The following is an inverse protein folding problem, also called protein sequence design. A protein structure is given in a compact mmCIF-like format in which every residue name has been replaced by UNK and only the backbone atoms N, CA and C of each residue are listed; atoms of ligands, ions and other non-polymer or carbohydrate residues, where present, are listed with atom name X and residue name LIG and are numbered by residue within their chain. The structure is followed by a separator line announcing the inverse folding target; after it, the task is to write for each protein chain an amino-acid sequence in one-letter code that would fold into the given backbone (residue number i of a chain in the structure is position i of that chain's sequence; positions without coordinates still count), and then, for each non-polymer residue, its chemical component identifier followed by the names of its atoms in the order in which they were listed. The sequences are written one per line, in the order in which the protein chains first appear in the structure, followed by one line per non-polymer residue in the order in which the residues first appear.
data_IF_932402346927
#
_entry.id   IF_932402346927
#
_cell.length_a   1.000
_cell.length_b   1.000
_cell.length_c   1.000
_cell.angle_alpha   90.00
_cell.angle_beta   90.00
_cell.angle_gamma   90.00
#
_symmetry.space_group_name_H-M   'P 1'
#
loop_
_entity.id
_entity.type
_entity.pdbx_description
1 polymer ?
#
# COMPACT_ATOMS: atom_id res chain seq x y z
N UNK A 1 26.22 14.02 -15.84
CA UNK A 1 25.82 13.90 -14.65
C UNK A 1 25.63 13.93 -13.26
N UNK A 2 24.58 13.87 -13.10
CA UNK A 2 24.49 14.51 -11.56
C UNK A 2 25.55 12.97 -10.27
N UNK A 3 26.57 13.62 -9.68
CA UNK A 3 27.41 12.57 -9.20
C UNK A 3 26.40 12.23 -7.55
N UNK A 4 25.64 11.05 -8.21
CA UNK A 4 24.80 10.01 -7.18
C UNK A 4 25.49 9.32 -6.07
N UNK A 5 25.31 9.71 -4.62
CA UNK A 5 25.60 8.81 -3.79
C UNK A 5 24.88 7.70 -3.86
N UNK A 6 25.50 6.19 -3.21
CA UNK A 6 24.96 5.17 -3.15
C UNK A 6 24.01 5.36 -1.85
N UNK A 7 22.89 5.25 -2.13
CA UNK A 7 21.84 5.55 -0.82
C UNK A 7 21.30 4.60 -0.54
N UNK A 8 21.35 3.94 1.17
CA UNK A 8 20.53 2.73 1.54
C UNK A 8 19.76 3.04 2.82
N UNK A 9 19.20 4.25 2.60
CA UNK A 9 17.81 4.70 3.25
C UNK A 9 16.72 3.56 3.10
N UNK A 10 16.08 3.13 4.46
CA UNK A 10 14.81 2.52 3.95
C UNK A 10 13.93 2.61 3.37
N UNK A 11 13.51 3.61 3.91
CA UNK A 11 12.51 4.95 3.61
C UNK A 11 12.58 6.53 4.17
N UNK A 12 12.59 7.63 3.26
CA UNK A 12 12.25 7.46 1.84
C UNK A 12 13.34 6.81 1.32
N UNK A 13 13.37 5.77 0.17
CA UNK A 13 14.56 5.03 -0.35
C UNK A 13 15.15 5.80 -1.87
N UNK A 14 15.52 5.48 -2.49
CA UNK A 14 16.42 5.60 -3.56
C UNK A 14 15.00 5.40 -5.06
N UNK A 15 15.06 6.72 -5.55
CA UNK A 15 14.34 5.89 -6.77
C UNK A 15 15.39 5.77 -8.02
N UNK A 16 14.47 4.65 -9.29
CA UNK A 16 15.35 4.89 -10.77
C UNK A 16 15.63 6.09 -11.04
N UNK A 17 16.87 6.72 -11.38
CA UNK A 17 17.58 7.65 -12.19
C UNK A 17 16.39 8.04 -13.39
N UNK A 18 16.26 7.43 -14.30
CA UNK A 18 15.23 7.54 -15.54
C UNK A 18 14.15 8.24 -14.41
N UNK A 19 13.25 7.97 -13.79
CA UNK A 19 12.27 8.50 -13.42
C UNK A 19 12.60 9.84 -12.56
N UNK A 20 13.62 10.27 -11.94
CA UNK A 20 13.97 11.37 -11.35
C UNK A 20 14.16 12.27 -12.63
N UNK A 21 14.95 11.73 -13.77
CA UNK A 21 15.25 12.65 -15.18
C UNK A 21 14.00 13.17 -15.78
N UNK A 22 13.02 12.23 -15.64
CA UNK A 22 11.48 12.56 -16.34
C UNK A 22 10.99 13.75 -15.61
N UNK A 23 11.43 13.24 -14.17
CA UNK A 23 10.66 14.15 -13.16
C UNK A 23 11.24 15.69 -13.63
N UNK A 24 12.26 15.78 -13.77
CA UNK A 24 12.68 16.58 -13.78
C UNK A 24 12.74 17.84 -14.99
N UNK A 25 12.62 16.97 -16.16
CA UNK A 25 12.21 17.48 -17.48
C UNK A 25 11.23 18.01 -17.43
N UNK A 26 9.55 17.36 -16.89
CA UNK A 26 8.93 18.24 -17.24
C UNK A 26 8.23 18.89 -15.95
N UNK A 27 9.10 18.95 -14.91
CA UNK A 27 9.01 19.48 -13.57
C UNK A 27 8.70 20.95 -13.50
N UNK A 28 8.75 21.85 -14.60
CA UNK A 28 8.52 23.37 -14.98
C UNK A 28 7.63 23.83 -15.82
N UNK A 29 7.29 22.71 -16.71
CA UNK A 29 6.03 22.75 -18.00
C UNK A 29 5.67 21.12 -18.36
N UNK A 30 4.84 20.52 -17.29
CA UNK A 30 4.47 19.32 -17.60
C UNK A 30 2.76 18.96 -18.24
N UNK A 31 3.76 18.34 -19.09
CA UNK A 31 3.03 18.19 -20.36
C UNK A 31 2.42 19.75 -21.44
N UNK A 32 3.70 20.39 -21.16
CA UNK A 32 3.03 21.76 -22.41
C UNK A 32 1.99 22.19 -22.20
N UNK A 33 2.01 22.39 -20.61
CA UNK A 33 0.61 22.99 -19.57
C UNK A 33 0.85 24.15 -19.20
N UNK A 34 2.70 24.91 -19.55
CA UNK A 34 3.09 26.17 -18.93
C UNK A 34 2.88 26.00 -17.17
N UNK A 35 2.77 24.98 -16.86
CA UNK A 35 2.81 25.14 -15.36
C UNK A 35 3.27 23.63 -14.83
N UNK A 36 3.87 23.79 -13.49
CA UNK A 36 4.41 22.81 -13.12
C UNK A 36 3.38 21.48 -12.27
N UNK A 37 3.45 20.90 -12.74
CA UNK A 37 3.24 19.00 -12.13
C UNK A 37 2.80 19.76 -10.42
N UNK A 38 3.43 20.39 -9.81
CA UNK A 38 3.16 21.15 -8.51
C UNK A 38 2.02 21.82 -8.00
N UNK A 39 2.38 22.90 -9.32
CA UNK A 39 0.84 23.88 -9.51
C UNK A 39 -0.78 23.30 -10.33
N UNK A 40 -0.57 22.20 -10.73
CA UNK A 40 -1.77 22.02 -11.39
C UNK A 40 -2.88 21.26 -11.04
N UNK A 41 -3.90 21.96 -10.83
CA UNK A 41 -5.52 21.67 -10.48
C UNK A 41 -5.60 19.99 -10.86
N UNK A 42 -5.57 19.08 -9.38
CA UNK A 42 -6.26 17.65 -9.32
C UNK A 42 -7.29 17.29 -9.71
N UNK A 43 -7.89 18.08 -10.57
CA UNK A 43 -9.26 18.38 -10.92
C UNK A 43 -8.52 18.39 -12.75
N UNK A 44 -7.82 19.04 -13.26
CA UNK A 44 -7.38 18.67 -14.44
C UNK A 44 -7.50 17.90 -15.58
N UNK A 45 -7.45 17.45 -16.16
CA UNK A 45 -7.47 16.24 -17.63
C UNK A 45 -5.91 15.96 -17.29
N UNK A 46 -5.19 16.38 -16.90
CA UNK A 46 -3.89 15.96 -17.14
C UNK A 46 -3.80 15.46 -16.04
N UNK A 47 -4.28 15.76 -14.47
CA UNK A 47 -3.82 14.66 -13.36
C UNK A 47 -4.99 13.85 -13.44
N UNK A 48 -6.02 14.07 -14.05
CA UNK A 48 -6.67 12.10 -14.17
C UNK A 48 -6.39 11.37 -14.75
N UNK A 49 -5.44 11.69 -16.12
CA UNK A 49 -4.61 10.76 -16.67
C UNK A 49 -3.43 10.53 -16.20
N UNK A 50 -3.05 11.05 -14.97
CA UNK A 50 -1.50 10.49 -14.14
C UNK A 50 -2.18 9.37 -12.87
N UNK A 51 -3.65 9.82 -12.46
CA UNK A 51 -4.19 9.47 -11.30
C UNK A 51 -4.65 7.55 -12.57
N UNK A 52 -5.59 7.70 -13.49
CA UNK A 52 -5.85 6.80 -14.26
C UNK A 52 -4.97 5.89 -14.69
N UNK A 53 -3.69 6.71 -15.17
CA UNK A 53 -2.68 5.46 -15.37
C UNK A 53 -1.84 4.95 -14.27
N UNK A 54 -2.07 5.35 -13.28
CA UNK A 54 -1.48 4.68 -11.98
C UNK A 54 -2.32 3.36 -11.71
N UNK A 55 -3.35 3.65 -11.81
CA UNK A 55 -4.25 2.63 -11.57
C UNK A 55 -4.33 1.64 -12.52
N UNK A 56 -4.04 1.88 -13.70
CA UNK A 56 -4.38 0.95 -14.92
C UNK A 56 -3.08 0.03 -14.52
N UNK A 57 -1.62 0.76 -14.34
CA UNK A 57 -0.28 0.07 -14.52
C UNK A 57 -0.19 -0.84 -13.25
N UNK A 58 -1.34 -0.42 -11.68
CA UNK A 58 -0.91 -1.13 -10.12
C UNK A 58 -2.02 -2.55 -11.37
N UNK A 59 -2.98 -2.02 -11.87
CA UNK A 59 -3.79 -3.48 -12.23
C UNK A 59 -3.26 -4.56 -13.27
N UNK A 60 -2.83 -4.05 -14.19
CA UNK A 60 -1.68 -5.35 -15.35
C UNK A 60 -0.58 -5.88 -14.32
N UNK A 61 0.10 -4.95 -13.70
CA UNK A 61 1.65 -5.27 -12.56
C UNK A 61 1.30 -6.10 -12.12
N UNK A 62 -0.09 -6.11 -11.43
CA UNK A 62 -0.50 -7.03 -10.13
C UNK A 62 -1.69 -7.98 -10.74
N UNK A 63 -1.94 -8.19 -11.52
CA UNK A 63 -2.50 -8.96 -12.33
C UNK A 63 -3.89 -8.71 -11.65
N UNK A 64 -4.64 -7.55 -11.10
CA UNK A 64 -5.91 -7.37 -10.39
C UNK A 64 -7.04 -7.65 -11.36
N UNK A 65 -7.89 -8.35 -10.72
CA UNK A 65 -9.02 -8.22 -11.62
C UNK A 65 -10.53 -7.00 -11.33
N UNK A 66 -11.25 -7.07 -11.61
CA UNK A 66 -11.94 -6.08 -11.71
C UNK A 66 -13.13 -5.86 -10.29
N UNK A 67 -12.75 -6.81 -9.21
CA UNK A 67 -13.06 -6.83 -8.29
C UNK A 67 -12.77 -6.08 -7.34
N UNK A 68 -11.43 -5.38 -7.50
CA UNK A 68 -10.51 -4.28 -7.07
C UNK A 68 -10.59 -3.35 -7.23
N UNK A 69 -10.49 -2.42 -6.16
CA UNK A 69 -10.34 -0.70 -6.05
C UNK A 69 -8.80 -1.12 -6.08
N UNK A 70 -8.21 0.56 -6.91
CA UNK A 70 -6.68 0.99 -6.45
C UNK A 70 -6.95 2.46 -6.02
N UNK A 71 -6.43 2.84 -4.50
CA UNK A 71 -6.78 4.11 -4.11
C UNK A 71 -5.29 4.64 -3.86
N UNK A 72 -5.01 5.88 -3.97
CA UNK A 72 -4.13 6.79 -3.44
C UNK A 72 -4.82 7.57 -2.44
N UNK A 73 -4.13 7.50 -1.17
CA UNK A 73 -4.84 8.14 0.04
C UNK A 73 -3.63 8.59 0.52
N UNK A 74 -3.96 9.25 1.35
CA UNK A 74 -2.81 10.60 2.25
C UNK A 74 -2.01 9.93 3.49
N UNK A 75 -1.52 10.39 4.29
CA UNK A 75 -1.25 9.68 5.55
C UNK A 75 0.05 8.17 5.90
N UNK A 76 0.08 7.62 4.81
CA UNK A 76 1.16 6.55 4.67
C UNK A 76 0.28 5.46 5.20
N UNK A 77 1.76 4.42 5.53
CA UNK A 77 0.72 3.25 6.35
C UNK A 77 0.44 3.23 8.00
N UNK A 78 0.70 4.69 8.55
CA UNK A 78 0.75 4.60 9.47
C UNK A 78 -1.17 4.95 9.74
N UNK A 79 -1.31 5.65 9.19
CA UNK A 79 -2.75 6.34 8.76
C UNK A 79 -3.55 5.43 8.52
N UNK A 80 -3.52 4.00 8.04
CA UNK A 80 -3.76 2.49 7.61
C UNK A 80 -4.00 1.99 8.96
N UNK A 81 -3.17 2.19 9.77
CA UNK A 81 -3.35 1.39 11.08
C UNK A 81 -4.61 1.65 11.98
N UNK A 82 -4.65 2.89 11.71
CA UNK A 82 -6.06 3.58 12.52
C UNK A 82 -7.22 3.16 11.43
N UNK A 83 -6.96 3.61 10.14
CA UNK A 83 -8.20 3.67 9.49
C UNK A 83 -8.81 2.06 9.35
N UNK A 84 -8.16 1.42 9.20
CA UNK A 84 -8.51 -0.36 8.83
C UNK A 84 -9.10 -1.07 9.88
N UNK A 85 -8.87 -0.85 11.14
CA UNK A 85 -9.95 -0.96 12.39
C UNK A 85 -11.08 -0.59 12.14
N UNK A 86 -11.20 1.39 11.83
CA UNK A 86 -12.33 2.07 11.80
C UNK A 86 -13.04 1.52 10.56
N UNK A 87 -12.41 1.13 9.88
CA UNK A 87 -13.57 0.78 8.50
C UNK A 87 -14.38 -0.58 9.06
N UNK A 88 -13.18 -1.93 9.14
CA UNK A 88 -13.50 -3.11 9.33
C UNK A 88 -13.94 -3.48 10.67
N UNK A 89 -13.79 -3.34 11.81
CA UNK A 89 -14.02 -3.72 13.08
C UNK A 89 -15.40 -2.80 13.74
N UNK A 90 -16.54 -2.75 12.90
CA UNK A 90 -17.76 -2.80 13.29
C UNK A 90 -18.16 -3.49 14.23
N UNK A 91 -19.76 -3.33 15.64
CA UNK A 91 -20.08 -4.04 16.25
C UNK A 91 -20.24 -5.44 15.80
N UNK A 92 -19.46 -6.50 16.56
CA UNK A 92 -19.74 -7.60 16.46
C UNK A 92 -18.88 -8.71 15.53
N UNK A 93 -17.75 -7.55 15.15
CA UNK A 93 -16.62 -8.08 14.14
C UNK A 93 -15.36 -8.47 14.97
N UNK A 94 -14.41 -9.16 14.57
CA UNK A 94 -13.03 -9.19 15.08
C UNK A 94 -11.90 -9.60 14.02
N UNK A 95 -10.93 -9.69 14.33
CA UNK A 95 -9.70 -9.65 13.67
C UNK A 95 -8.85 -10.48 14.18
N UNK A 96 -7.71 -11.26 13.54
CA UNK A 96 -6.40 -11.92 14.12
C UNK A 96 -5.57 -10.94 13.21
N UNK A 97 -4.48 -10.71 14.22
CA UNK A 97 -3.61 -9.93 14.17
C UNK A 97 -1.57 -11.13 14.30
N UNK A 98 -0.87 -11.38 13.09
CA UNK A 98 -0.04 -11.76 13.46
C UNK A 98 1.21 -10.55 13.67
N UNK A 99 1.69 -10.68 14.68
CA UNK A 99 3.16 -9.52 15.56
C UNK A 99 4.67 -10.35 14.82
N UNK A 100 5.02 -9.70 13.91
CA UNK A 100 6.19 -9.87 13.33
C UNK A 100 7.02 -9.16 13.36
N UNK A 101 6.87 -7.61 14.03
CA UNK A 101 7.83 -6.74 14.20
C UNK A 101 7.17 -5.27 14.45
N UNK A 102 8.15 -4.20 14.16
CA UNK A 102 7.48 -2.57 14.63
C UNK A 102 6.45 -2.70 14.22
N UNK A 103 6.48 -2.64 12.95
CA UNK A 103 5.13 -2.26 11.78
C UNK A 103 3.60 -2.94 12.46
N UNK A 104 3.69 -4.45 12.51
CA UNK A 104 2.74 -5.23 13.29
C UNK A 104 2.27 -4.89 14.81
N UNK A 105 3.40 -4.28 15.76
CA UNK A 105 3.08 -4.09 16.79
C UNK A 105 2.71 -2.79 17.04
N UNK A 106 2.27 -2.03 16.13
CA UNK A 106 2.14 -0.77 15.87
C UNK A 106 0.56 -0.90 15.58
N UNK A 107 -0.13 -1.21 14.18
CA UNK A 107 -1.22 -1.47 13.96
C UNK A 107 -2.19 -2.12 14.76
N UNK A 108 -1.29 -2.76 15.63
CA UNK A 108 -1.91 -3.84 16.95
C UNK A 108 -3.05 -3.02 17.71
N UNK A 109 -1.66 -1.93 18.26
CA UNK A 109 -1.64 -1.28 19.59
C UNK A 109 -2.80 0.14 18.80
N UNK A 110 -2.83 0.25 17.82
CA UNK A 110 -3.87 1.61 17.22
C UNK A 110 -5.11 0.80 17.30
N UNK A 111 -5.50 -0.71 16.88
CA UNK A 111 -6.81 -1.80 16.83
C UNK A 111 -7.57 -1.72 18.42
N UNK A 112 -6.62 -1.83 19.38
CA UNK A 112 -6.63 -1.77 20.78
C UNK A 112 -6.69 -0.68 21.57
N UNK A 113 -6.01 0.38 21.18
CA UNK A 113 -6.82 1.59 21.36
C UNK A 113 -8.09 2.66 20.99
N UNK A 114 -8.57 1.41 19.91
CA UNK A 114 -10.24 1.70 19.47
C UNK A 114 -10.83 0.76 19.75
N UNK A 115 -10.59 0.17 20.90
CA UNK A 115 -11.37 -0.41 21.48
C UNK A 115 -11.70 -1.81 21.06
N UNK A 116 -11.01 -2.50 19.66
CA UNK A 116 -11.59 -3.08 18.27
C UNK A 116 -11.17 -4.42 19.26
N UNK A 117 -12.59 -5.57 18.93
CA UNK A 117 -12.05 -6.93 19.38
C UNK A 117 -10.68 -7.47 18.07
N UNK A 118 -9.76 -7.83 18.87
CA UNK A 118 -8.94 -8.35 18.12
C UNK A 118 -7.85 -9.23 18.74
N UNK A 119 -7.48 -10.15 18.38
CA UNK A 119 -6.41 -11.93 19.00
C UNK A 119 -5.30 -12.01 17.83
N UNK A 120 -3.93 -11.43 18.98
CA UNK A 120 -2.51 -11.56 18.67
C UNK A 120 -2.43 -13.01 18.44
N UNK A 121 -2.56 -13.91 17.37
CA UNK A 121 -2.61 -15.49 17.30
C UNK A 121 -1.60 -15.86 17.26
N UNK A 122 -0.58 -15.16 16.35
CA UNK A 122 1.05 -15.58 16.68
C UNK A 122 1.55 -14.35 16.60
N UNK A 123 2.94 -14.30 17.40
CA UNK A 123 4.11 -13.17 17.96
C UNK A 123 5.94 -13.98 17.52
N UNK A 124 6.22 -13.86 16.94
CA UNK A 124 8.30 -13.99 16.65
C UNK A 124 9.03 -12.59 17.83
N UNK A 125 8.21 -12.65 18.98
CA UNK A 125 9.00 -10.91 19.81
C UNK A 125 9.65 -11.96 20.46
N UNK A 126 9.49 -13.36 20.93
CA UNK A 126 9.98 -14.26 21.92
C UNK A 126 11.89 -14.47 21.29
N UNK A 127 11.97 -13.79 19.83
CA UNK A 127 13.74 -13.76 19.23
C UNK A 127 13.73 -12.65 18.83
N UNK A 128 13.56 -11.36 19.35
CA UNK A 128 13.31 -10.52 19.22
C UNK A 128 12.86 -10.26 17.34
N UNK A 129 11.79 -10.80 16.88
CA UNK A 129 11.31 -10.81 15.49
C UNK A 129 12.17 -11.30 14.85
N UNK A 130 13.14 -11.62 14.75
CA UNK A 130 13.96 -12.69 13.75
C UNK A 130 13.96 -13.69 13.08
N UNK A 131 12.60 -14.28 12.93
CA UNK A 131 11.59 -15.42 12.41
C UNK A 131 10.51 -14.87 12.00
N UNK A 132 9.73 -15.80 10.87
CA UNK A 132 8.05 -15.75 10.99
C UNK A 132 7.76 -16.77 11.00
N UNK A 133 6.67 -16.90 12.43
CA UNK A 133 6.09 -18.15 12.36
C UNK A 133 4.63 -18.81 12.24
N UNK A 134 5.63 -19.73 12.40
CA UNK A 134 4.87 -21.56 11.23
C UNK A 134 3.78 -21.91 11.77
N UNK A 135 2.90 -22.80 11.46
CA UNK A 135 1.83 -23.38 11.81
C UNK A 135 0.59 -22.44 12.85
N UNK A 136 0.26 -21.08 12.19
CA UNK A 136 -0.60 -20.39 12.74
C UNK A 136 -1.93 -21.03 13.40
N UNK A 137 -2.87 -21.27 13.79
CA UNK A 137 -4.12 -21.31 14.11
C UNK A 137 -4.77 -19.64 13.68
N UNK A 138 -5.58 -19.60 13.15
CA UNK A 138 -6.46 -18.74 12.56
C UNK A 138 -8.01 -19.00 13.12
N UNK A 139 -8.63 -17.82 13.72
CA UNK A 139 -9.64 -18.14 14.33
C UNK A 139 -10.90 -17.42 12.75
N UNK A 140 -11.67 -18.74 12.26
CA UNK A 140 -12.34 -19.31 10.93
C UNK A 140 -13.36 -18.52 11.24
N UNK A 141 -14.15 -17.45 12.77
CA UNK A 141 -15.01 -16.58 12.61
C UNK A 141 -14.23 -15.18 12.71
N UNK A 142 -13.03 -14.79 12.52
CA UNK A 142 -12.55 -13.51 12.32
C UNK A 142 -12.96 -12.94 10.51
N UNK A 143 -13.33 -11.55 11.00
CA UNK A 143 -13.36 -10.95 9.49
C UNK A 143 -12.69 -10.85 8.56
N UNK A 144 -11.15 -10.38 9.53
CA UNK A 144 -9.83 -10.65 8.48
C UNK A 144 -8.76 -10.91 9.60
N UNK A 145 -7.44 -11.21 8.55
CA UNK A 145 -6.27 -11.54 9.20
C UNK A 145 -5.33 -9.97 8.82
N UNK A 146 -4.74 -9.55 9.79
CA UNK A 146 -4.00 -8.86 9.69
C UNK A 146 -2.45 -9.38 9.48
N UNK A 147 -1.61 -8.98 8.70
CA UNK A 147 -0.24 -9.30 8.08
C UNK A 147 0.78 -7.94 7.99
N UNK A 148 2.22 -8.26 8.17
CA UNK A 148 2.82 -7.05 7.63
C UNK A 148 4.06 -8.15 6.72
N UNK A 149 4.28 -7.98 5.47
CA UNK A 149 4.23 -9.09 4.44
C UNK A 149 6.25 -9.14 4.50
N UNK A 150 6.63 -7.99 4.62
CA UNK A 150 7.86 -7.55 5.13
C UNK A 150 8.52 -6.88 6.14
N UNK A 151 8.92 -6.71 7.33
CA UNK A 151 9.50 -6.28 8.67
C UNK A 151 10.91 -5.14 8.38
N UNK A 152 10.61 -4.06 7.69
CA UNK A 152 12.06 -2.87 7.30
C UNK A 152 13.31 -2.87 8.14
N UNK A 153 12.56 -3.19 9.24
CA UNK A 153 13.63 -2.85 10.58
C UNK A 153 14.36 -4.25 11.23
N UNK A 154 13.33 -5.36 11.02
CA UNK A 154 14.15 -6.60 11.66
C UNK A 154 14.53 -7.50 10.52
N UNK A 155 14.42 -7.63 9.16
CA UNK A 155 14.76 -7.85 7.96
C UNK A 155 14.28 -9.16 7.39
N UNK A 156 13.19 -9.70 8.31
CA UNK A 156 12.26 -10.88 8.19
C UNK A 156 10.61 -10.22 6.85
N UNK A 157 11.03 -11.43 6.00
CA UNK A 157 9.45 -11.20 5.20
C UNK A 157 9.23 -13.02 4.85
N UNK A 158 7.83 -12.65 4.61
CA UNK A 158 7.29 -13.73 4.25
C UNK A 158 7.11 -14.28 2.85
N UNK A 159 7.77 -15.40 3.04
CA UNK A 159 8.55 -15.84 1.30
C UNK A 159 7.12 -16.65 0.95
N UNK A 160 6.37 -17.08 2.05
CA UNK A 160 4.96 -17.72 1.79
C UNK A 160 3.70 -17.44 2.13
N UNK A 161 2.47 -16.62 1.77
CA UNK A 161 1.45 -16.08 3.12
C UNK A 161 1.07 -17.08 3.82
N UNK A 162 0.41 -17.54 4.92
CA UNK A 162 -0.48 -18.52 5.29
C UNK A 162 -1.81 -18.79 4.86
N UNK A 163 -2.12 -20.07 4.70
CA UNK A 163 -3.38 -20.18 4.54
C UNK A 163 -4.32 -20.46 5.53
N UNK A 164 -5.04 -19.08 5.60
CA UNK A 164 -5.88 -18.45 6.73
C UNK A 164 -7.59 -18.91 6.26
N UNK A 165 -7.53 -20.55 5.78
CA UNK A 165 -8.88 -20.82 5.65
C UNK A 165 -10.14 -20.32 4.90
N UNK A 166 -9.46 -18.93 4.18
CA UNK A 166 -10.91 -18.21 2.64
C UNK A 166 -10.89 -17.03 3.95
N UNK A 167 -10.30 -16.72 5.05
CA UNK A 167 -10.37 -15.67 5.74
C UNK A 167 -9.74 -14.22 5.10
N UNK A 168 -10.33 -13.17 4.80
CA UNK A 168 -9.33 -12.31 3.72
C UNK A 168 -7.91 -11.88 4.32
N UNK A 169 -7.13 -11.44 3.49
CA UNK A 169 -5.50 -11.16 4.62
C UNK A 169 -5.96 -9.73 4.24
N UNK A 170 -5.51 -8.54 4.91
CA UNK A 170 -5.11 -6.91 5.14
C UNK A 170 -3.83 -7.43 5.68
N UNK A 171 -3.03 -6.35 4.39
CA UNK A 171 -1.63 -6.68 4.50
C UNK A 171 -0.77 -5.43 4.49
N UNK A 172 -0.09 -4.54 5.15
CA UNK A 172 1.15 -4.07 5.08
C UNK A 172 2.34 -4.75 4.20
N UNK A 173 2.21 -3.87 2.85
CA UNK A 173 2.90 -4.32 1.76
C UNK A 173 4.20 -3.16 1.91
N UNK A 174 4.11 -2.14 2.47
CA UNK A 174 5.02 -0.62 2.36
C UNK A 174 6.35 -1.26 2.00
N UNK A 175 7.28 -2.11 2.42
CA UNK A 175 8.71 -2.39 2.07
C UNK A 175 8.75 -3.59 0.02
N UNK A 176 7.36 -4.12 0.12
CA UNK A 176 8.28 -5.18 -0.94
C UNK A 176 6.60 -5.24 -1.97
N UNK A 177 5.91 -4.66 -1.96
CA UNK A 177 4.90 -4.17 -2.97
C UNK A 177 5.43 -3.82 -4.45
N UNK A 178 5.16 -5.03 -5.12
CA UNK A 178 5.82 -4.10 -6.42
C UNK A 178 7.28 -5.33 -6.60
N UNK A 179 8.03 -6.05 -5.66
CA UNK A 179 9.17 -6.61 -5.18
C UNK A 179 9.00 -7.87 -6.55
N UNK A 180 7.52 -8.48 -6.47
CA UNK A 180 7.76 -9.77 -6.95
C UNK A 180 6.12 -9.99 -7.53
N UNK A 181 6.29 -11.17 -8.04
CA UNK A 181 5.01 -11.28 -8.37
C UNK A 181 3.46 -11.69 -6.94
N UNK A 182 2.50 -11.65 -7.07
CA UNK A 182 1.88 -12.05 -5.78
C UNK A 182 0.19 -12.87 -6.48
N UNK A 183 0.06 -14.16 -5.61
CA UNK A 183 -1.60 -14.72 -5.71
C UNK A 183 -2.05 -13.38 -4.76
N UNK A 184 -3.06 -12.37 -5.55
CA UNK A 184 -3.66 -11.09 -5.43
C UNK A 184 -5.13 -11.74 -4.61
N UNK A 185 -5.36 -12.69 -5.24
CA UNK A 185 -6.68 -13.45 -5.12
C UNK A 185 -6.94 -13.91 -3.34
N UNK A 186 -5.77 -13.67 -2.88
CA UNK A 186 -5.49 -14.28 -1.43
C UNK A 186 -6.55 -12.73 -0.57
N UNK A 187 -5.68 -11.36 -1.01
CA UNK A 187 -6.06 -10.74 0.00
C UNK A 187 -7.41 -10.41 -0.08
N UNK A 188 -7.90 -9.98 0.82
CA UNK A 188 -8.88 -8.75 1.05
C UNK A 188 -8.34 -7.11 1.04
N UNK A 189 -7.40 -6.82 1.33
CA UNK A 189 -6.68 -5.30 1.22
C UNK A 189 -4.94 -5.72 1.13
N UNK A 190 -4.19 -4.74 0.50
CA UNK A 190 -3.19 -4.96 0.14
C UNK A 190 -2.78 -3.21 0.71
N UNK A 191 -1.67 -2.29 1.13
CA UNK A 191 -1.48 -1.38 1.42
C UNK A 191 -0.22 -1.20 1.66
N UNK A 192 0.04 -0.25 0.91
CA UNK A 192 2.31 0.21 1.09
C UNK A 192 2.04 1.82 1.15
N UNK A 193 2.97 2.13 2.08
CA UNK A 193 3.33 3.50 2.28
C UNK A 193 4.75 3.90 1.17
N UNK A 194 4.00 4.61 -0.01
CA UNK A 194 4.88 4.94 -1.19
C UNK A 194 6.65 5.11 -1.46
N UNK A 195 6.96 5.36 -0.35
CA UNK A 195 7.96 5.76 0.18
C UNK A 195 9.21 4.81 0.53
N UNK A 196 9.24 3.95 0.86
CA UNK A 196 9.89 2.76 0.17
C UNK A 196 10.28 1.82 -0.60
N UNK A 197 8.85 1.31 -1.36
CA UNK A 197 9.41 0.60 -2.73
C UNK A 197 8.37 1.09 -4.00
N UNK A 198 7.78 2.41 -3.76
CA UNK A 198 7.30 2.53 -5.60
C UNK A 198 6.73 4.29 -5.56
N UNK A 199 8.04 4.95 -4.60
CA UNK A 199 7.56 6.46 -4.33
C UNK A 199 8.25 7.38 -3.67
N UNK A 200 7.98 8.67 -3.49
CA UNK A 200 8.17 9.19 -2.11
C UNK A 200 7.36 9.77 -1.17
N UNK A 201 7.78 10.14 -0.29
CA UNK A 201 6.77 10.08 0.54
C UNK A 201 5.40 10.98 0.20
N UNK A 202 4.50 10.87 1.44
CA UNK A 202 3.21 11.51 0.87
C UNK A 202 2.00 10.92 0.29
N UNK A 203 2.19 9.63 -0.25
CA UNK A 203 0.80 8.98 -0.89
C UNK A 203 0.85 7.56 -0.10
N UNK A 204 -0.06 6.92 0.36
CA UNK A 204 -0.01 5.55 0.37
C UNK A 204 -1.61 5.00 -0.46
N UNK A 205 -0.57 3.65 -1.33
CA UNK A 205 -1.32 2.82 -1.87
C UNK A 205 -2.09 1.82 -1.34
N UNK A 206 -3.31 1.72 -1.82
CA UNK A 206 -4.62 0.82 -1.47
C UNK A 206 -4.76 0.33 -2.45
N UNK A 207 -4.62 -1.36 -2.19
CA UNK A 207 -6.06 -2.20 -3.34
C UNK A 207 -7.27 -2.72 -2.51
N UNK A 208 -7.93 -2.74 -2.17
CA UNK A 208 -8.86 -3.23 -1.82
C UNK A 208 -9.64 -3.88 -2.67
N UNK A 209 -10.16 -5.02 -1.74
CA UNK A 209 -11.60 -6.23 -2.78
C UNK A 209 -12.84 -5.28 -2.52
N UNK A 210 -13.46 -5.02 -3.71
CA UNK A 210 -14.56 -4.33 -3.33
C UNK A 210 -16.10 -4.78 -2.82
N UNK A 211 -16.02 -6.04 -2.31
CA UNK A 211 -17.19 -6.43 -1.30
C UNK A 211 -16.84 -5.76 0.20
N UNK A 212 -15.30 -5.61 0.77
CA UNK A 212 -15.01 -5.17 1.38
C UNK A 212 -15.59 -3.31 2.14
N UNK A 213 -15.63 -2.68 0.70
CA UNK A 213 -16.20 -1.47 0.82
C UNK A 213 -17.52 -1.35 1.76
N UNK A 214 -18.73 -2.40 1.61
CA UNK A 214 -19.67 -3.00 2.16
C UNK A 214 -19.46 -3.14 3.53
N UNK A 215 -18.33 -3.43 4.31
CA UNK A 215 -18.42 -3.08 5.33
C UNK A 215 -18.26 -1.94 6.09
N UNK A 216 -17.86 -1.00 5.52
CA UNK A 216 -17.89 0.21 6.06
C UNK A 216 -18.98 1.12 6.80
N UNK A 217 -18.71 1.22 7.90
CA UNK A 217 -19.67 1.76 8.63
C UNK A 217 -20.41 3.37 8.32
N UNK A 218 -21.46 4.03 8.75
CA UNK A 218 -21.14 4.87 8.30
C UNK A 218 -20.92 5.77 8.84
N UNK A 219 -20.89 5.41 10.03
CA UNK A 219 -20.25 6.30 11.43
C UNK A 219 -18.89 6.65 11.43
N UNK A 220 -17.80 5.94 10.18
CA UNK A 220 -16.53 6.33 9.89
C UNK A 220 -16.60 7.80 9.66
N UNK A 221 -16.13 8.75 9.96
CA UNK A 221 -15.35 10.04 9.33
C UNK A 221 -15.30 10.06 7.99
N UNK A 222 -15.74 11.02 7.04
CA UNK A 222 -15.55 11.04 5.71
C UNK A 222 -14.20 10.84 5.06
N UNK A 223 -13.21 11.45 5.62
CA UNK A 223 -11.41 11.67 5.12
C UNK A 223 -10.80 10.23 5.87
N UNK A 224 -11.67 9.05 6.68
CA UNK A 224 -11.20 8.15 7.08
C UNK A 224 -11.69 7.36 5.84
N UNK A 225 -12.99 7.15 5.55
CA UNK A 225 -13.65 6.16 4.72
C UNK A 225 -13.13 5.77 3.41
N UNK A 226 -12.32 4.57 3.56
CA UNK A 226 -12.04 3.79 2.11
C UNK A 226 -13.39 4.04 0.92
N UNK A 227 -14.49 4.00 1.22
CA UNK A 227 -15.92 4.18 0.08
C UNK A 227 -15.55 5.72 -0.02
N UNK A 228 -15.05 6.73 0.41
CA UNK A 228 -15.11 7.83 0.20
C UNK A 228 -14.01 8.05 -0.98
N UNK A 229 -12.86 7.61 -0.80
CA UNK A 229 -12.46 8.19 -2.15
C UNK A 229 -12.47 7.46 -3.52
N UNK A 230 -12.89 5.59 -3.25
CA UNK A 230 -13.01 4.38 -4.39
C UNK A 230 -14.71 5.27 -5.05
N UNK A 231 -15.35 5.87 -4.57
CA UNK A 231 -16.64 6.58 -5.27
C UNK A 231 -15.84 8.00 -5.81
N UNK A 232 -14.48 8.42 -5.64
CA UNK A 232 -14.14 9.66 -6.22
C UNK A 232 -12.56 9.21 -7.00
N UNK A 233 -12.36 8.39 -7.18
CA UNK A 233 -11.20 7.68 -8.26
C UNK A 233 -9.91 8.61 -7.40
N UNK A 234 -9.95 8.29 -6.29
CA UNK A 234 -9.04 8.49 -4.82
C UNK A 234 -8.79 10.46 -4.69
N UNK A 235 -9.81 11.09 -6.04
CA UNK A 235 -10.03 12.86 -5.47
C UNK A 235 -11.09 12.99 -5.03
N UNK A 236 -11.60 12.66 -3.64
CA UNK A 236 -12.55 13.45 -3.18
C UNK A 236 -12.00 14.65 -2.55
N UNK A 237 -10.92 14.99 -2.31
CA UNK A 237 -9.72 16.26 -1.86
C UNK A 237 -8.81 16.59 -2.59
N UNK A 238 -8.22 17.36 -2.50
CA UNK A 238 -6.69 17.31 -2.85
C UNK A 238 -5.42 15.95 -2.81
N UNK A 239 -5.44 15.32 -3.47
CA UNK A 239 -4.15 14.32 -3.75
C UNK A 239 -2.77 15.02 -3.15
N UNK A 240 -1.95 13.80 -2.70
CA UNK A 240 -0.53 14.69 -2.89
C UNK A 240 -0.20 14.35 -4.21
N UNK A 241 -0.49 15.34 -4.96
CA UNK A 241 -0.02 15.19 -6.69
C UNK A 241 1.10 14.91 -7.47
N UNK A 242 2.46 15.49 -6.73
CA UNK A 242 3.52 15.05 -7.36
C UNK A 242 4.08 13.97 -6.45
N UNK A 243 3.40 13.05 -5.53
CA UNK A 243 3.74 12.05 -5.36
C UNK A 243 3.43 10.30 -5.93
N UNK A 244 1.75 11.09 -5.99
CA UNK A 244 0.95 9.88 -6.89
C UNK A 244 1.95 10.23 -8.41
N UNK A 245 1.91 11.54 -9.20
CA UNK A 245 2.86 11.41 -9.83
C UNK A 245 4.05 10.54 -10.23
N UNK A 246 5.33 10.72 -9.37
CA UNK A 246 6.11 9.79 -9.43
C UNK A 246 5.75 8.26 -9.18
N UNK A 247 5.06 8.17 -8.65
CA UNK A 247 4.25 6.53 -8.22
C UNK A 247 3.97 6.32 -9.63
N UNK A 248 3.24 6.95 -10.33
CA UNK A 248 3.06 6.97 -11.84
C UNK A 248 3.98 6.22 -12.46
N UNK A 249 5.33 7.37 -12.53
CA UNK A 249 6.56 6.96 -13.82
C UNK A 249 7.26 5.94 -12.97
N UNK A 250 7.45 5.73 -11.72
CA UNK A 250 7.82 4.14 -11.11
C UNK A 250 7.11 3.39 -11.63
N UNK A 251 6.01 2.86 -11.70
CA UNK A 251 5.17 1.96 -12.47
C UNK A 251 5.50 1.69 -13.59
N UNK A 252 5.42 3.05 -14.50
CA UNK A 252 6.18 3.22 -16.13
C UNK A 252 7.39 2.43 -15.86
N UNK A 253 8.39 2.81 -15.50
CA UNK A 253 9.35 1.99 -15.20
C UNK A 253 9.53 0.70 -14.80
N UNK A 254 8.81 0.31 -13.40
CA UNK A 254 8.81 -1.41 -13.87
C UNK A 254 8.43 -2.24 -14.80
N UNK A 255 7.05 -1.35 -15.57
CA UNK A 255 6.09 -1.95 -16.20
C UNK A 255 6.95 -2.20 -17.73
N UNK A 256 7.74 -0.71 -18.46
CA UNK A 256 7.92 -0.50 -19.46
C UNK A 256 9.42 -1.20 -19.86
N UNK A 257 10.57 -0.59 -18.56
CA UNK A 257 11.84 -0.56 -18.69
C UNK A 257 12.60 -1.59 -17.98
N UNK A 258 12.09 -2.45 -16.85
CA UNK A 258 12.43 -3.37 -16.22
C UNK A 258 11.41 -4.52 -17.10
N UNK A 259 9.98 -4.30 -17.29
CA UNK A 259 9.01 -5.33 -18.52
C UNK A 259 8.46 -6.27 -16.79
N UNK A 260 7.73 -6.17 -16.25
CA UNK A 260 7.13 -6.59 -14.61
C UNK A 260 7.50 -7.15 -13.69
N UNK A 261 6.73 -7.85 -13.16
CA UNK A 261 7.17 -8.51 -11.41
C UNK A 261 8.20 -9.45 -11.84
N UNK A 262 8.41 -10.70 -12.53
CA UNK A 262 8.82 -11.90 -12.56
C UNK A 262 10.38 -11.29 -13.01
N UNK A 263 10.49 -10.28 -13.41
CA UNK A 263 12.08 -9.67 -14.06
C UNK A 263 12.34 -8.96 -12.66
N UNK A 264 11.76 -8.20 -12.13
CA UNK A 264 12.00 -7.21 -11.04
C UNK A 264 12.37 -8.33 -9.68
N UNK A 265 11.53 -9.48 -9.56
CA UNK A 265 11.86 -10.52 -8.65
C UNK A 265 13.44 -11.22 -8.92
N UNK A 266 13.79 -11.56 -10.66
CA UNK A 266 15.12 -11.83 -10.67
C UNK A 266 16.20 -10.77 -10.02
N UNK A 267 15.90 -9.80 -10.31
CA UNK A 267 16.97 -8.69 -10.17
C UNK A 267 17.26 -8.68 -8.47
N UNK A 268 15.89 -8.79 -7.70
CA UNK A 268 16.25 -8.96 -6.32
C UNK A 268 16.71 -10.13 -5.45
#
# INVERSE_FOLDING_TARGET
MANRIYNFNPGPAALPLSVLEEIKENFLDFQGSGMSITEISHRSRQFDDVVNDAVARTKRLLGLEDNFEVLFVQGGASLQFCMIPMNFLGPGRSADYVDTGTWSTKAIKEAELQGKSIQVVASSEDKNYSYIPKNIAFNEDADFVHLTSNNTIKGTQWAEFPDTRGVPIICDMSSDIMSRPLEVNRFGMMYAGAQKNIGPAGACLVIIRKDLLDWIPDTVPTMLKYSTFAAKNSMYNTPPCFAVYTVQLVLKWLEETIGGLEKMAGIN
#
